data_IF_769455394492
#
_entry.id   IF_769455394492
#
_cell.length_a   1.000
_cell.length_b   1.000
_cell.length_c   1.000
_cell.angle_alpha   90.00
_cell.angle_beta   90.00
_cell.angle_gamma   90.00
#
_symmetry.space_group_name_H-M   'P 1'
#
loop_
_entity.id
_entity.type
_entity.pdbx_description
1 polymer ?
#
# COMPACT_ATOMS: atom_id res chain seq x y z
N UNK A 1 12.94 3.23 2.77
CA UNK A 1 11.99 3.79 2.13
C UNK A 1 11.37 2.83 1.04
N UNK A 2 10.13 2.42 0.80
CA UNK A 2 9.81 2.02 -0.47
C UNK A 2 8.50 3.05 -0.94
N UNK A 3 8.24 3.89 -1.98
CA UNK A 3 7.09 4.26 -2.01
C UNK A 3 6.69 3.89 -3.61
N UNK A 4 5.56 3.50 -3.49
CA UNK A 4 4.88 2.71 -4.44
C UNK A 4 3.69 3.41 -4.85
N UNK A 5 3.66 4.24 -6.20
CA UNK A 5 2.69 4.82 -6.52
C UNK A 5 1.77 4.82 -8.07
N UNK A 6 0.39 4.43 -7.56
CA UNK A 6 -0.06 3.55 -9.06
C UNK A 6 0.68 2.08 -9.44
N UNK A 7 0.98 1.88 -8.72
CA UNK A 7 1.90 0.57 -9.21
C UNK A 7 1.63 -1.00 -8.50
N UNK A 8 1.04 -0.88 -7.25
CA UNK A 8 1.26 -1.87 -6.47
C UNK A 8 -0.03 -2.84 -7.02
N UNK A 9 -1.11 -2.03 -7.35
CA UNK A 9 -2.22 -2.96 -8.31
C UNK A 9 -1.70 -3.76 -9.45
N UNK A 10 -0.50 -3.42 -9.91
CA UNK A 10 0.45 -4.32 -10.94
C UNK A 10 1.29 -5.42 -10.78
N UNK A 11 0.94 -5.53 -9.92
CA UNK A 11 2.26 -6.57 -8.94
C UNK A 11 1.55 -8.10 -8.94
N UNK A 12 1.88 -9.05 -9.82
CA UNK A 12 1.21 -10.25 -10.16
C UNK A 12 1.79 -11.09 -9.20
N UNK A 13 2.66 -10.73 -8.36
CA UNK A 13 2.89 -12.16 -7.49
C UNK A 13 3.13 -11.08 -6.48
N UNK A 14 2.64 -9.98 -5.78
CA UNK A 14 2.32 -9.24 -4.41
C UNK A 14 3.07 -9.64 -3.56
N UNK A 15 2.68 -11.12 -3.00
CA UNK A 15 3.41 -11.27 -1.68
C UNK A 15 4.71 -11.90 -1.69
N UNK A 16 5.78 -12.52 -2.65
CA UNK A 16 6.88 -12.60 -2.63
C UNK A 16 7.65 -10.70 -3.19
N UNK A 17 7.02 -10.20 -3.94
CA UNK A 17 7.24 -8.67 -3.73
C UNK A 17 7.97 -8.21 -2.54
N UNK A 18 6.33 -8.08 -1.70
CA UNK A 18 6.48 -7.24 -0.82
C UNK A 18 7.31 -7.79 0.54
N UNK A 19 7.03 -9.28 0.66
CA UNK A 19 8.42 -10.11 1.28
C UNK A 19 9.38 -9.41 1.23
N UNK A 20 9.94 -9.29 -0.06
CA UNK A 20 11.34 -8.89 -0.41
C UNK A 20 11.77 -7.63 0.04
N UNK A 21 10.56 -6.37 -0.23
CA UNK A 21 10.76 -5.31 0.41
C UNK A 21 10.38 -4.74 1.79
N UNK A 22 10.12 -6.00 2.22
CA UNK A 22 9.94 -6.03 4.13
C UNK A 22 11.42 -6.74 4.58
N UNK A 23 12.15 -7.52 3.78
CA UNK A 23 13.78 -8.05 4.19
C UNK A 23 14.54 -7.25 3.97
N UNK A 24 14.45 -6.29 2.81
CA UNK A 24 15.46 -5.10 2.46
C UNK A 24 15.27 -3.49 2.93
N UNK A 25 14.02 -3.56 3.84
CA UNK A 25 13.90 -2.83 4.62
C UNK A 25 14.84 -2.66 6.24
N UNK A 26 15.13 -2.01 6.81
CA UNK A 26 15.67 -2.09 8.09
C UNK A 26 14.46 -1.69 9.27
N UNK A 27 14.62 -2.02 10.45
CA UNK A 27 13.35 -2.07 11.65
C UNK A 27 13.34 -0.27 11.47
N UNK A 28 11.69 -0.03 11.63
CA UNK A 28 11.64 1.03 11.51
C UNK A 28 11.15 1.75 10.49
N UNK A 29 11.56 1.11 8.91
CA UNK A 29 11.67 1.74 7.54
C UNK A 29 10.05 1.44 7.00
N UNK A 30 9.40 2.47 5.93
CA UNK A 30 8.45 2.67 5.83
C UNK A 30 7.93 2.19 4.65
N UNK A 31 6.69 1.86 3.78
CA UNK A 31 6.26 1.43 2.72
C UNK A 31 5.46 2.71 2.41
N UNK A 32 5.28 3.40 1.27
CA UNK A 32 4.28 4.17 1.30
C UNK A 32 3.32 3.52 0.10
N UNK A 33 1.99 3.76 0.20
CA UNK A 33 1.63 2.98 -0.93
C UNK A 33 0.44 3.95 -1.89
N UNK A 34 0.44 4.71 -2.50
CA UNK A 34 -0.04 5.03 -2.75
C UNK A 34 -1.09 5.12 -4.28
N UNK A 35 -2.57 4.56 -4.23
CA UNK A 35 -3.60 3.90 -4.91
C UNK A 35 -4.69 5.18 -4.71
N UNK A 36 -5.52 4.44 -6.43
CA UNK A 36 -6.66 5.16 -6.45
C UNK A 36 -7.75 4.18 -5.54
N UNK A 37 -8.40 4.85 -5.16
CA UNK A 37 -9.77 4.66 -3.66
C UNK A 37 -10.38 3.42 -4.94
N UNK A 38 -10.65 2.34 -3.95
CA UNK A 38 -11.43 1.28 -4.46
C UNK A 38 -12.72 1.19 -4.16
N UNK A 39 -12.92 2.01 -2.79
CA UNK A 39 -14.40 2.42 -2.39
C UNK A 39 -15.02 3.46 -2.81
N UNK A 40 -13.96 4.15 -3.45
CA UNK A 40 -14.86 5.59 -4.87
C UNK A 40 -15.88 5.32 -5.85
N UNK A 41 -16.75 4.61 -6.34
CA UNK A 41 -17.15 4.65 -7.60
C UNK A 41 -17.76 5.87 -8.32
N UNK A 42 -17.50 6.86 -7.93
CA UNK A 42 -17.28 8.06 -8.97
C UNK A 42 -15.87 8.40 -9.50
N UNK A 43 -14.98 7.75 -9.03
CA UNK A 43 -13.40 7.85 -10.09
C UNK A 43 -13.93 6.63 -11.04
N UNK A 44 -13.52 7.22 -12.37
CA UNK A 44 -13.59 6.97 -13.84
C UNK A 44 -12.26 6.16 -14.41
N UNK A 45 -12.15 5.26 -13.46
CA UNK A 45 -10.59 4.16 -13.54
C UNK A 45 -11.46 2.89 -13.52
N UNK A 46 -10.37 1.61 -14.28
CA UNK A 46 -11.19 0.42 -14.53
C UNK A 46 -10.57 -0.02 -12.60
N UNK A 47 -11.97 -0.71 -12.29
CA UNK A 47 -11.80 -1.10 -11.19
C UNK A 47 -10.18 -1.76 -10.77
N UNK A 48 -9.95 -2.76 -12.18
CA UNK A 48 -8.64 -3.43 -12.09
C UNK A 48 -7.19 -2.36 -11.33
N UNK A 49 -7.53 -1.29 -11.52
CA UNK A 49 -6.19 -0.41 -11.39
C UNK A 49 -6.71 0.72 -9.79
N UNK A 50 -7.44 0.07 -9.17
CA UNK A 50 -8.27 0.59 -7.52
C UNK A 50 -7.78 0.11 -6.51
N UNK A 51 -7.74 0.17 -5.39
CA UNK A 51 -7.16 -0.55 -4.03
C UNK A 51 -7.99 -0.15 -3.09
N UNK A 52 -8.98 -1.02 -2.50
CA UNK A 52 -9.61 0.07 -1.29
C UNK A 52 -8.32 -0.25 0.12
N UNK A 53 -8.84 1.03 0.76
CA UNK A 53 -7.59 0.89 1.97
C UNK A 53 -7.69 -0.69 2.76
N UNK A 54 -8.69 -1.48 2.89
CA UNK A 54 -9.36 -2.43 3.84
C UNK A 54 -8.14 -3.70 3.12
N UNK A 55 -8.42 -3.72 1.84
CA UNK A 55 -7.64 -4.94 1.25
C UNK A 55 -5.89 -4.00 1.28
N UNK A 56 -5.39 -3.23 1.08
CA UNK A 56 -4.25 -2.66 1.28
C UNK A 56 -3.43 -2.83 2.45
N UNK A 57 -4.39 -2.24 3.58
CA UNK A 57 -4.11 -2.64 4.80
C UNK A 57 -3.70 -3.93 4.89
N UNK A 58 -5.00 -5.09 5.32
CA UNK A 58 -4.80 -6.91 5.09
C UNK A 58 -3.49 -7.00 4.80
N UNK A 59 -3.28 -6.82 3.55
CA UNK A 59 -1.95 -7.50 2.78
C UNK A 59 -0.62 -6.50 3.28
N UNK A 60 -0.93 -6.00 3.55
CA UNK A 60 0.75 -5.34 4.43
C UNK A 60 0.80 -6.02 5.49
N UNK A 61 -0.53 -5.88 6.41
CA UNK A 61 -0.44 -6.38 7.41
C UNK A 61 0.18 -7.89 7.58
N UNK A 62 -0.22 -8.48 6.70
CA UNK A 62 -0.40 -9.97 6.69
C UNK A 62 1.56 -10.65 6.02
N UNK A 63 1.96 -9.73 5.09
CA UNK A 63 3.22 -9.24 5.58
C UNK A 63 4.46 -9.16 6.60
N UNK A 64 3.50 -8.65 7.48
CA UNK A 64 4.16 -7.99 9.20
C UNK A 64 4.46 -6.88 9.11
N UNK A 65 4.25 -5.73 8.01
CA UNK A 65 3.93 -4.18 8.75
C UNK A 65 2.96 -3.85 9.23
N UNK A 66 2.83 -2.74 10.31
CA UNK A 66 2.32 -2.35 11.06
C UNK A 66 1.27 -0.78 10.42
N UNK A 67 0.44 -1.10 9.99
CA UNK A 67 -0.36 0.47 9.66
C UNK A 67 -0.02 1.38 10.64
N UNK A 68 0.30 2.77 9.99
CA UNK A 68 0.61 3.68 10.81
C UNK A 68 -0.85 4.47 10.17
N UNK A 69 -0.80 5.25 9.21
CA UNK A 69 -1.99 6.30 8.60
C UNK A 69 -2.13 6.18 7.22
N UNK A 70 -3.70 6.42 7.08
CA UNK A 70 -4.23 7.02 5.54
C UNK A 70 -4.25 8.74 5.89
N UNK A 71 -3.42 9.07 4.84
CA UNK A 71 -3.39 10.76 4.72
C UNK A 71 -4.40 10.69 3.44
N UNK A 72 -5.64 11.97 4.01
CA UNK A 72 -6.42 12.60 2.66
C UNK A 72 -6.05 14.09 2.23
N UNK A 73 -5.13 13.64 1.50
CA UNK A 73 -4.17 14.60 1.02
C UNK A 73 -4.26 14.72 -0.53
N UNK A 74 -4.73 13.64 -1.04
CA UNK A 74 -4.94 13.61 -2.47
C UNK A 74 -6.42 13.28 -2.85
N UNK A 75 -6.83 13.63 -3.89
CA UNK A 75 -8.31 13.84 -4.37
C UNK A 75 -9.34 12.31 -4.73
N UNK A 76 -8.33 11.55 -4.86
CA UNK A 76 -8.69 10.40 -5.59
C UNK A 76 -7.90 9.33 -5.18
N UNK A 77 -6.76 9.20 -4.75
CA UNK A 77 -5.80 8.24 -4.15
C UNK A 77 -5.87 8.41 -2.07
N UNK A 78 -5.38 7.01 -2.03
CA UNK A 78 -5.34 7.01 -0.65
C UNK A 78 -3.62 7.35 -0.51
N UNK A 79 -3.19 8.02 0.16
CA UNK A 79 -2.05 8.05 0.72
C UNK A 79 -1.43 7.16 2.10
N UNK A 80 -1.41 5.56 2.16
CA UNK A 80 -1.41 5.11 3.07
C UNK A 80 0.36 4.51 3.33
N UNK A 81 0.65 4.73 4.73
CA UNK A 81 1.92 4.88 5.26
C UNK A 81 1.80 3.46 6.06
N UNK A 82 2.71 2.90 5.57
CA UNK A 82 3.26 1.23 6.50
C UNK A 82 4.58 1.62 7.48
N UNK A 83 4.82 0.66 7.95
CA UNK A 83 6.25 0.79 8.54
C UNK A 83 6.63 -0.47 9.14
N UNK A 84 7.75 -0.99 8.86
CA UNK A 84 8.32 -2.13 9.51
C UNK A 84 8.46 -1.93 11.28
N UNK A 85 8.13 -2.99 11.97
CA UNK A 85 8.06 -2.88 13.43
C UNK A 85 9.63 -2.41 13.62
N UNK A 86 10.02 -1.90 15.03
CA UNK A 86 11.43 -1.54 15.40
C UNK A 86 12.12 -2.51 15.46
N UNK A 87 11.58 -3.98 16.11
CA UNK A 87 11.68 -5.09 16.53
C UNK A 87 10.94 -5.81 16.77
#
# INVERSE_FOLDING_TARGET
>A
LALMVAAYHEFFYPWEMMNAVYEALKPGGRVVVVEYRGEDDTIEISNLHKLTESQARKEMEFIGFEYRTTRDILPQQHFMVFQKPFD
#
